data_IF_612860066820
#
_entry.id   IF_612860066820
#
_cell.length_a   1.000
_cell.length_b   1.000
_cell.length_c   1.000
_cell.angle_alpha   90.00
_cell.angle_beta   90.00
_cell.angle_gamma   90.00
#
_symmetry.space_group_name_H-M   'P 1'
#
loop_
_entity.id
_entity.type
_entity.pdbx_description
1 polymer ?
#
# COMPACT_ATOMS: atom_id res chain seq x y z
N UNK A 1 -13.42 15.21 8.16
CA UNK A 1 -13.26 14.22 6.94
C UNK A 1 -13.89 13.36 6.73
N UNK A 2 -14.71 12.99 6.23
CA UNK A 2 -15.42 11.30 6.19
C UNK A 2 -15.64 11.34 4.83
N UNK A 3 -14.59 11.53 3.82
CA UNK A 3 -14.79 10.61 2.50
C UNK A 3 -14.02 9.58 2.62
N UNK A 4 -13.00 9.92 3.54
CA UNK A 4 -12.23 8.48 3.20
C UNK A 4 -11.05 8.72 2.08
N UNK A 5 -9.72 8.12 1.94
CA UNK A 5 -8.82 8.62 1.14
C UNK A 5 -8.83 7.90 -0.19
N UNK A 6 -9.84 6.57 -0.08
CA UNK A 6 -10.04 5.03 -0.83
C UNK A 6 -10.85 5.03 -1.55
N UNK A 7 -10.93 4.25 -2.58
CA UNK A 7 -12.12 3.94 -3.77
C UNK A 7 -12.24 2.51 -3.05
N UNK A 8 -11.71 1.82 -2.40
CA UNK A 8 -11.69 0.21 -1.92
C UNK A 8 -10.95 0.28 -0.17
N UNK A 9 -11.75 -0.07 0.54
CA UNK A 9 -11.35 -0.52 2.09
C UNK A 9 -11.44 -2.65 2.10
N UNK A 10 -10.49 -2.72 2.49
CA UNK A 10 -10.45 -4.33 2.72
C UNK A 10 -10.75 -4.95 4.30
N UNK A 11 -11.78 -5.54 4.44
CA UNK A 11 -12.09 -5.41 5.88
C UNK A 11 -11.56 -6.31 6.27
N UNK A 12 -11.38 -6.74 7.58
CA UNK A 12 -10.33 -7.94 8.62
C UNK A 12 -11.17 -9.11 8.28
N UNK A 13 -12.06 -9.11 7.57
CA UNK A 13 -12.63 -10.63 7.18
C UNK A 13 -12.44 -10.94 5.37
N UNK A 14 -11.50 -9.98 4.74
CA UNK A 14 -11.15 -10.42 3.26
C UNK A 14 -12.29 -9.50 2.83
N UNK A 15 -13.47 -8.90 3.51
CA UNK A 15 -14.19 -8.87 2.24
C UNK A 15 -14.17 -7.46 1.65
N UNK A 16 -14.07 -6.80 0.87
CA UNK A 16 -13.98 -5.26 -0.28
C UNK A 16 -15.76 -4.29 0.46
N UNK A 17 -15.24 -3.11 0.98
CA UNK A 17 -16.40 -2.41 0.72
C UNK A 17 -15.76 -1.03 -0.40
N UNK A 18 -16.38 -0.84 -1.16
CA UNK A 18 -16.11 0.24 -2.13
C UNK A 18 -16.86 1.90 -1.64
N UNK A 19 -15.68 2.56 -1.54
CA UNK A 19 -16.10 3.66 -1.26
C UNK A 19 -16.43 4.73 -2.29
N UNK A 20 -15.85 4.45 -3.09
CA UNK A 20 -16.08 5.52 -4.31
C UNK A 20 -15.91 4.67 -5.52
N UNK A 21 -16.88 4.64 -6.54
CA UNK A 21 -16.69 4.63 -8.05
C UNK A 21 -14.83 4.72 -8.77
N UNK A 22 -14.22 3.94 -9.45
CA UNK A 22 -12.73 4.36 -9.81
C UNK A 22 -12.68 5.33 -10.48
N UNK A 23 -13.19 5.98 -10.80
CA UNK A 23 -13.55 7.03 -11.75
C UNK A 23 -13.67 8.63 -10.68
N UNK A 24 -13.47 8.63 -9.84
CA UNK A 24 -13.44 9.35 -8.70
C UNK A 24 -12.25 9.83 -8.10
N UNK A 25 -11.75 11.05 -8.38
CA UNK A 25 -10.54 11.25 -7.44
C UNK A 25 -10.57 11.32 -6.28
N UNK A 26 -10.06 10.68 -5.34
CA UNK A 26 -9.72 10.67 -3.80
C UNK A 26 -8.76 11.53 -3.35
N UNK A 27 -8.98 11.62 -1.89
CA UNK A 27 -7.22 11.66 -1.47
C UNK A 27 -6.84 11.18 -0.80
N UNK A 28 -6.25 9.76 -1.36
CA UNK A 28 -5.62 8.42 -1.17
C UNK A 28 -4.04 9.17 -0.50
N UNK A 29 -3.13 10.09 -2.05
CA UNK A 29 -2.13 9.95 -1.83
C UNK A 29 -1.93 11.64 -2.42
N UNK A 30 -1.82 12.54 -1.57
CA UNK A 30 -1.94 14.09 -2.06
C UNK A 30 -0.89 13.93 -3.32
N UNK A 31 -0.87 14.71 -4.44
CA UNK A 31 -0.25 15.02 -5.38
C UNK A 31 0.09 13.74 -6.89
N UNK A 32 -1.13 12.77 -5.78
CA UNK A 32 -0.77 11.34 -6.41
C UNK A 32 -2.21 10.73 -7.23
N UNK A 33 -3.16 11.62 -6.62
CA UNK A 33 -4.64 11.52 -6.75
C UNK A 33 -5.34 11.16 -8.09
N UNK A 34 -5.12 12.41 -9.14
CA UNK A 34 -5.31 11.82 -9.91
C UNK A 34 -5.56 10.50 -11.34
N UNK A 35 -5.86 10.27 -11.73
CA UNK A 35 -6.20 8.33 -12.53
C UNK A 35 -5.36 7.75 -11.81
N UNK A 36 -5.75 7.85 -10.01
CA UNK A 36 -5.00 7.05 -9.29
C UNK A 36 -6.41 5.96 -8.86
N UNK A 37 -6.12 5.10 -8.29
CA UNK A 37 -7.47 3.91 -7.40
C UNK A 37 -6.42 3.74 -6.34
N UNK A 38 -7.36 4.19 -5.40
CA UNK A 38 -6.46 3.85 -3.69
C UNK A 38 -7.41 2.70 -2.88
N UNK A 39 -6.41 1.69 -2.90
CA UNK A 39 -7.01 0.60 -1.75
C UNK A 39 -6.43 0.47 -0.94
N UNK A 40 -7.11 0.39 0.59
CA UNK A 40 -6.55 0.84 1.95
C UNK A 40 -7.68 -1.05 2.87
N UNK A 41 -6.69 -1.36 3.51
CA UNK A 41 -6.60 -2.19 4.12
C UNK A 41 -7.11 -1.98 6.12
N UNK A 42 -7.92 -2.54 6.34
CA UNK A 42 -7.97 -2.13 8.13
C UNK A 42 -7.11 -3.42 8.76
N UNK A 43 -6.53 -2.39 9.52
CA UNK A 43 -4.86 -2.70 10.08
C UNK A 43 -4.10 -1.81 10.81
N UNK A 44 -3.07 -2.14 10.99
CA UNK A 44 -1.33 -1.29 11.38
C UNK A 44 -0.61 -2.48 11.65
N UNK A 45 0.32 -2.17 12.38
CA UNK A 45 1.67 -2.62 12.53
C UNK A 45 1.96 -2.72 14.02
N UNK A 46 2.12 -3.90 14.35
CA UNK A 46 2.59 -4.01 15.63
C UNK A 46 3.70 -4.39 15.97
N UNK A 47 4.66 -3.54 16.78
CA UNK A 47 5.81 -2.64 17.74
C UNK A 47 6.05 -3.71 18.29
N UNK A 48 5.31 -4.65 18.88
CA UNK A 48 6.04 -5.46 19.69
C UNK A 48 6.96 -6.82 19.19
N UNK A 49 5.69 -7.12 18.04
CA UNK A 49 6.20 -8.05 17.09
C UNK A 49 7.00 -8.09 15.84
N UNK A 50 7.03 -6.15 15.87
CA UNK A 50 7.48 -6.38 14.54
C UNK A 50 6.83 -6.60 13.01
N UNK A 51 5.75 -6.57 13.23
CA UNK A 51 5.09 -7.30 11.91
C UNK A 51 3.92 -6.55 11.84
N UNK A 52 3.21 -6.33 10.56
CA UNK A 52 1.62 -6.01 10.10
C UNK A 52 0.91 -6.65 10.51
N UNK A 53 -0.23 -6.36 10.91
CA UNK A 53 -1.47 -7.18 11.38
C UNK A 53 -2.37 -7.46 10.00
N UNK A 54 -1.85 -7.60 8.85
CA UNK A 54 -3.00 -8.23 7.92
C UNK A 54 -2.77 -9.61 7.78
N UNK A 55 -4.39 -10.10 8.13
CA UNK A 55 -4.34 -10.99 7.82
C UNK A 55 -4.30 -11.68 6.63
N UNK A 56 -4.60 -13.27 6.57
CA UNK A 56 -4.26 -13.84 6.12
C UNK A 56 -5.31 -13.35 4.19
N UNK A 57 -6.48 -13.48 4.56
CA UNK A 57 -7.53 -13.30 4.05
C UNK A 57 -7.62 -11.67 3.72
N UNK A 58 -6.83 -10.79 4.31
CA UNK A 58 -7.20 -9.13 3.73
C UNK A 58 -5.71 -9.52 2.75
N UNK A 59 -5.09 -10.27 3.22
CA UNK A 59 -3.81 -11.01 1.75
C UNK A 59 -3.91 -11.09 0.68
N UNK A 60 -4.93 -12.35 0.75
CA UNK A 60 -5.89 -13.24 -0.57
C UNK A 60 -6.56 -12.15 -1.64
N UNK A 61 -7.27 -11.06 -0.95
CA UNK A 61 -8.06 -9.97 -1.51
C UNK A 61 -7.38 -8.90 -2.34
N UNK A 62 -6.09 -8.58 -1.28
CA UNK A 62 -5.54 -7.77 -1.97
C UNK A 62 -5.09 -8.05 -2.84
N UNK A 63 -4.47 -9.24 -3.07
CA UNK A 63 -3.35 -10.09 -4.33
C UNK A 63 -4.84 -10.03 -5.43
N UNK A 64 -5.64 -10.85 -5.24
CA UNK A 64 -7.02 -10.75 -6.50
C UNK A 64 -6.90 -9.18 -6.98
N UNK A 65 -7.06 -8.55 -6.27
CA UNK A 65 -7.22 -7.06 -6.37
C UNK A 65 -6.63 -6.56 -7.51
N UNK A 66 -5.34 -6.27 -7.57
CA UNK A 66 -4.36 -5.94 -8.06
C UNK A 66 -3.77 -6.81 -9.48
N UNK A 67 -4.35 -8.25 -8.90
CA UNK A 67 -4.39 -9.26 -10.54
C UNK A 67 -5.14 -8.29 -11.30
N UNK A 68 -6.14 -8.29 -10.90
CA UNK A 68 -7.67 -7.67 -11.48
C UNK A 68 -6.91 -6.36 -12.29
N UNK A 69 -6.73 -5.42 -11.64
CA UNK A 69 -5.88 -4.39 -12.43
C UNK A 69 -5.27 -4.05 -12.77
N UNK A 70 -4.28 -4.89 -12.58
CA UNK A 70 -2.94 -5.39 -13.64
C UNK A 70 -3.53 -5.70 -15.29
N UNK A 71 -4.40 -6.96 -15.22
CA UNK A 71 -5.09 -7.32 -16.09
C UNK A 71 -5.87 -6.38 -17.12
N UNK A 72 -6.62 -5.89 -16.43
CA UNK A 72 -7.31 -4.66 -17.05
C UNK A 72 -6.76 -3.20 -17.49
N UNK A 73 -6.11 -3.11 -16.85
CA UNK A 73 -4.91 -2.07 -17.45
C UNK A 73 -3.50 -2.42 -17.12
N UNK A 74 -2.34 -3.08 -18.34
CA UNK A 74 -1.62 -3.52 -18.49
C UNK A 74 -0.68 -2.81 -18.06
N UNK A 75 -0.74 -1.35 -18.52
CA UNK A 75 0.17 -0.39 -18.07
C UNK A 75 0.10 0.15 -16.71
N UNK A 76 -0.52 -0.42 -15.72
CA UNK A 76 -1.12 0.36 -14.26
C UNK A 76 0.18 0.13 -13.23
N UNK A 77 0.56 1.03 -12.77
CA UNK A 77 1.66 0.76 -11.55
C UNK A 77 1.25 0.79 -10.35
N UNK A 78 1.57 0.32 -9.62
CA UNK A 78 1.21 -0.13 -8.12
C UNK A 78 2.74 0.23 -7.27
N UNK A 79 1.76 1.48 -6.30
CA UNK A 79 2.55 2.11 -5.41
C UNK A 79 1.91 1.58 -4.20
N UNK A 80 3.19 1.18 -3.08
CA UNK A 80 2.63 1.56 -1.47
C UNK A 80 2.52 3.28 -1.54
N UNK A 81 1.90 3.13 -0.67
CA UNK A 81 1.50 4.58 -0.45
C UNK A 81 2.92 5.56 0.69
N UNK A 82 3.55 4.40 1.11
CA UNK A 82 4.67 4.48 1.91
C UNK A 82 5.76 5.16 0.49
N UNK A 83 5.91 4.62 -0.19
CA UNK A 83 6.69 5.20 -1.83
C UNK A 83 6.82 6.52 -2.01
N UNK A 84 5.61 7.09 -2.07
CA UNK A 84 4.90 8.29 -2.38
C UNK A 84 4.65 9.92 -1.33
N UNK A 85 5.17 9.46 -0.21
CA UNK A 85 4.71 10.21 1.35
C UNK A 85 5.38 9.23 2.08
N UNK A 86 5.62 10.23 3.10
CA UNK A 86 5.77 9.91 4.50
C UNK A 86 5.11 9.62 5.44
N UNK A 87 4.14 8.60 4.76
CA UNK A 87 2.92 7.66 5.75
C UNK A 87 3.58 6.11 5.55
N UNK A 88 3.19 5.61 6.31
CA UNK A 88 3.69 4.19 6.71
C UNK A 88 2.81 3.33 6.24
N UNK A 89 1.57 3.15 5.54
CA UNK A 89 1.12 2.37 4.77
C UNK A 89 1.30 1.88 3.88
N UNK A 90 1.47 0.80 2.85
CA UNK A 90 0.35 -0.16 3.38
C UNK A 90 1.28 -1.31 4.81
N UNK A 91 2.21 -0.60 5.29
CA UNK A 91 3.25 -1.48 6.10
C UNK A 91 3.80 -2.57 5.71
N UNK A 92 4.07 -2.46 4.15
CA UNK A 92 5.03 -3.83 3.67
C UNK A 92 5.70 -3.14 2.13
N UNK A 93 6.66 -3.47 1.90
CA UNK A 93 7.32 -3.36 0.68
C UNK A 93 6.86 -3.80 -0.60
N UNK A 94 5.38 -2.87 -1.50
CA UNK A 94 4.82 -3.44 -2.69
C UNK A 94 5.73 -4.04 -3.75
N UNK A 95 7.01 -3.21 -4.15
CA UNK A 95 7.75 -3.77 -4.99
C UNK A 95 7.76 -5.08 -4.72
N UNK A 96 8.34 -5.46 -3.84
CA UNK A 96 8.65 -7.02 -3.29
C UNK A 96 7.31 -7.98 -3.67
N UNK A 97 6.47 -7.49 -3.14
CA UNK A 97 4.80 -8.17 -3.84
C UNK A 97 4.70 -7.92 -5.03
N UNK A 98 4.96 -7.26 -5.67
CA UNK A 98 4.76 -7.56 -7.40
C UNK A 98 5.84 -8.15 -7.83
N UNK A 99 6.80 -7.93 -7.46
CA UNK A 99 8.03 -9.72 -7.71
C UNK A 99 7.81 -10.94 -7.62
N UNK A 100 7.35 -10.78 -6.43
CA UNK A 100 6.45 -12.18 -6.00
C UNK A 100 5.67 -12.99 -6.49
N UNK A 101 4.64 -11.58 -6.93
CA UNK A 101 3.28 -12.07 -8.03
C UNK A 101 3.95 -12.22 -9.46
N UNK A 102 4.97 -12.32 -9.87
CA UNK A 102 5.44 -12.17 -11.27
C UNK A 102 5.00 -10.70 -12.13
N UNK A 103 5.12 -9.68 -11.30
CA UNK A 103 4.49 -8.19 -12.24
C UNK A 103 5.13 -7.46 -11.70
N UNK A 104 6.27 -7.99 -12.44
CA UNK A 104 7.54 -6.64 -12.16
C UNK A 104 7.31 -5.62 -13.29
N UNK A 105 6.65 -5.85 -14.28
CA UNK A 105 5.89 -4.55 -15.50
C UNK A 105 5.20 -3.62 -14.49
N UNK A 106 4.45 -3.89 -13.98
CA UNK A 106 3.63 -3.19 -13.18
C UNK A 106 4.25 -2.78 -11.90
N UNK A 107 5.53 -2.79 -11.56
CA UNK A 107 5.55 -2.34 -10.47
C UNK A 107 6.29 -0.97 -10.32
N UNK A 108 5.48 -0.47 -9.82
CA UNK A 108 5.82 1.32 -9.08
C UNK A 108 7.72 1.39 -8.32
N UNK A 109 8.30 1.89 -9.15
CA UNK A 109 9.42 2.55 -8.38
C UNK A 109 9.36 4.26 -7.76
N UNK A 110 9.75 4.36 -6.68
CA UNK A 110 9.53 5.53 -6.13
C UNK A 110 11.21 6.32 -6.08
N UNK A 111 11.13 7.36 -6.61
CA UNK A 111 11.79 8.89 -7.10
C UNK A 111 12.43 8.76 -5.64
N UNK A 112 14.09 8.15 -5.36
CA UNK A 112 14.84 8.42 -4.42
C UNK A 112 14.82 10.05 -3.80
N UNK A 113 14.39 11.16 -4.09
CA UNK A 113 14.58 12.05 -4.24
C UNK A 113 13.81 12.49 -2.67
N UNK A 114 12.93 11.69 -2.46
CA UNK A 114 12.20 12.11 -1.19
C UNK A 114 12.37 11.20 -0.08
N UNK A 115 13.80 11.44 -0.16
CA UNK A 115 13.96 10.41 1.66
C UNK A 115 14.39 11.54 2.44
N UNK A 116 13.58 11.24 3.16
CA UNK A 116 13.36 11.93 4.99
C UNK A 116 14.40 11.67 5.95
N UNK A 117 14.32 12.58 6.55
CA UNK A 117 15.58 12.44 7.77
C UNK A 117 15.20 11.74 8.91
N UNK A 118 15.29 9.80 8.78
CA UNK A 118 14.52 9.12 9.85
C UNK A 118 14.14 9.43 11.16
N UNK A 119 15.92 10.00 11.56
CA UNK A 119 15.89 10.70 13.04
C UNK A 119 14.56 11.45 13.35
N UNK A 120 14.14 12.18 12.27
CA UNK A 120 13.23 13.44 12.83
C UNK A 120 11.55 13.02 12.56
N UNK A 121 11.82 11.36 12.28
CA UNK A 121 10.23 11.11 12.16
C UNK A 121 9.67 10.31 13.64
N UNK A 122 8.71 10.49 13.62
CA UNK A 122 8.39 9.65 15.00
C UNK A 122 8.21 7.80 14.57
N UNK A 123 8.50 7.12 15.73
CA UNK A 123 8.91 6.03 15.70
C UNK A 123 8.16 4.76 14.58
N UNK A 124 6.61 5.01 14.64
CA UNK A 124 5.90 4.45 13.43
C UNK A 124 6.35 4.92 11.83
N UNK A 125 6.56 6.14 11.88
CA UNK A 125 6.97 6.28 10.38
C UNK A 125 8.43 6.26 9.72
N UNK A 126 9.31 5.92 10.78
CA UNK A 126 10.76 5.60 10.83
C UNK A 126 10.74 4.20 10.15
N UNK A 127 9.78 3.15 10.89
CA UNK A 127 9.34 1.76 10.68
C UNK A 127 9.13 1.78 8.97
N UNK A 128 7.64 2.69 9.33
CA UNK A 128 7.07 3.05 7.62
C UNK A 128 8.02 2.82 6.57
N UNK A 129 9.46 4.03 7.06
CA UNK A 129 10.69 4.24 5.69
C UNK A 129 11.40 3.13 5.52
N UNK A 130 11.67 2.61 6.57
CA UNK A 130 12.29 1.30 6.41
C UNK A 130 11.49 0.35 5.45
N UNK A 131 10.32 -0.09 5.80
CA UNK A 131 9.37 -1.32 4.96
C UNK A 131 9.61 -0.50 3.53
N UNK A 132 9.39 0.89 3.72
CA UNK A 132 9.65 1.55 2.20
C UNK A 132 10.78 1.16 1.23
N UNK A 133 12.00 1.39 1.72
CA UNK A 133 13.27 1.03 1.37
C UNK A 133 13.37 -0.84 1.45
N UNK A 134 12.63 -1.67 1.68
CA UNK A 134 12.83 -3.06 1.86
C UNK A 134 14.03 -3.38 3.14
N UNK A 135 13.87 -2.47 3.95
CA UNK A 135 15.44 -2.66 5.01
C UNK A 135 14.55 -3.37 6.23
N UNK A 136 13.18 -3.16 5.98
CA UNK A 136 12.22 -4.27 7.72
C UNK A 136 11.83 -5.40 7.10
N UNK A 137 11.45 -6.89 7.48
CA UNK A 137 11.21 -7.97 7.01
C UNK A 137 9.87 -7.53 6.77
N UNK A 138 9.24 -8.26 6.31
CA UNK A 138 7.72 -8.47 5.60
C UNK A 138 7.19 -9.63 6.00
N UNK A 139 6.12 -9.44 7.02
CA UNK A 139 5.39 -10.36 7.48
C UNK A 139 4.02 -10.44 6.95
N UNK A 140 3.14 -10.87 7.18
CA UNK A 140 2.08 -11.73 6.99
C UNK A 140 0.99 -11.46 5.65
N UNK A 141 2.38 -11.42 4.79
CA UNK A 141 1.81 -11.19 3.37
C UNK A 141 1.48 -12.69 2.58
N UNK A 142 0.67 -13.81 3.14
CA UNK A 142 0.66 -14.38 2.67
C UNK A 142 -0.67 -15.27 1.98
#
# INVERSE_FOLDING_TARGET
WNTGGYHYLIEKSGKVTQCYQDSVVTNGALGNNYKSVHISWIGGYDFKQGSNQMLKGQGDTLVEMIKFYCKRYPDILVYGHNQVSAKSCPWFFVPKLMSELGLTENMGLTNPQWQLNLDALPSYQKVGQQIAKGEFPLNNLS
#
